data_IF_758066332881
#
_entry.id   IF_758066332881
#
_cell.length_a   1.000
_cell.length_b   1.000
_cell.length_c   1.000
_cell.angle_alpha   90.00
_cell.angle_beta   90.00
_cell.angle_gamma   90.00
#
_symmetry.space_group_name_H-M   'P 1'
#
loop_
_entity.id
_entity.type
_entity.pdbx_description
1 polymer ?
#
# COMPACT_ATOMS: atom_id res chain seq x y z
N UNK A 1 43.44 -4.88 -12.56
CA UNK A 1 42.21 -5.25 -12.33
C UNK A 1 41.10 -4.26 -11.57
N UNK A 2 41.97 -3.50 -11.08
CA UNK A 2 41.67 -2.96 -9.75
C UNK A 2 40.81 -1.73 -9.63
N UNK A 3 41.49 -1.05 -10.43
CA UNK A 3 40.55 0.38 -10.48
C UNK A 3 38.99 0.57 -10.69
N UNK A 4 38.46 -0.43 -11.39
CA UNK A 4 36.84 -0.55 -11.50
C UNK A 4 36.30 -0.75 -10.08
N UNK A 5 36.89 -1.18 -9.44
CA UNK A 5 36.56 -1.25 -7.79
C UNK A 5 36.19 -0.42 -7.09
N UNK A 6 37.44 0.29 -7.19
CA UNK A 6 37.76 1.66 -6.35
C UNK A 6 36.51 3.30 -6.69
N UNK A 7 36.56 3.06 -8.06
CA UNK A 7 35.55 3.74 -8.91
C UNK A 7 34.32 3.86 -8.63
N UNK A 8 33.61 2.12 -8.40
CA UNK A 8 32.48 1.71 -7.98
C UNK A 8 31.70 1.94 -6.47
N UNK A 9 33.24 1.56 -5.47
CA UNK A 9 32.97 1.80 -3.92
C UNK A 9 32.71 3.23 -3.69
N UNK A 10 33.38 4.37 -4.66
CA UNK A 10 33.42 5.61 -3.84
C UNK A 10 32.31 6.09 -4.45
N UNK A 11 31.60 5.53 -5.56
CA UNK A 11 30.07 5.93 -6.35
C UNK A 11 29.13 6.04 -5.43
N UNK A 12 28.87 4.15 -4.62
CA UNK A 12 28.13 4.13 -4.16
C UNK A 12 28.07 4.92 -3.03
N UNK A 13 29.05 5.33 -2.25
CA UNK A 13 29.35 5.93 -0.92
C UNK A 13 28.85 7.42 -1.47
N UNK A 14 28.79 7.80 -2.51
CA UNK A 14 28.41 9.20 -2.85
C UNK A 14 26.91 9.43 -3.17
N UNK A 15 26.41 8.52 -3.51
CA UNK A 15 25.14 8.35 -3.53
C UNK A 15 24.19 7.70 -2.75
N UNK A 16 24.69 7.11 -1.79
CA UNK A 16 24.21 7.35 -0.16
C UNK A 16 24.30 8.64 0.69
N UNK A 17 24.81 9.57 0.38
CA UNK A 17 25.74 10.48 0.84
C UNK A 17 24.29 11.13 0.29
N UNK A 18 24.41 11.32 -0.58
CA UNK A 18 23.65 12.93 -1.36
C UNK A 18 21.76 12.05 -1.10
N UNK A 19 21.45 10.84 -1.18
CA UNK A 19 20.47 10.25 -0.65
C UNK A 19 20.10 10.69 0.51
N UNK A 20 21.23 10.91 1.86
CA UNK A 20 20.95 11.37 2.87
C UNK A 20 20.29 12.76 3.44
N UNK A 21 21.17 13.33 2.31
CA UNK A 21 21.33 14.82 2.00
C UNK A 21 19.76 15.37 1.64
N UNK A 22 19.49 14.70 0.77
CA UNK A 22 17.96 14.88 0.28
C UNK A 22 16.67 14.38 0.76
N UNK A 23 17.01 13.78 1.67
CA UNK A 23 16.03 13.20 2.40
C UNK A 23 15.74 14.26 3.72
N UNK A 24 16.78 14.39 4.37
CA UNK A 24 17.66 15.38 5.13
C UNK A 24 16.71 17.27 4.77
N UNK A 25 16.80 17.39 3.50
CA UNK A 25 16.35 18.54 3.19
C UNK A 25 15.11 19.10 2.79
N UNK A 26 14.09 17.74 2.25
CA UNK A 26 12.88 17.63 1.88
C UNK A 26 12.30 18.05 3.43
N UNK A 27 12.26 16.79 4.45
CA UNK A 27 11.83 17.15 5.81
C UNK A 27 11.97 18.59 6.50
N UNK A 28 13.30 19.05 6.13
CA UNK A 28 13.68 20.43 6.42
C UNK A 28 13.31 21.18 5.80
N UNK A 29 12.62 21.30 5.10
CA UNK A 29 11.65 22.00 3.64
C UNK A 29 12.89 22.53 3.35
N UNK A 30 13.81 22.23 3.17
CA UNK A 30 15.06 23.33 2.05
C UNK A 30 15.08 22.72 0.77
N UNK A 31 13.65 23.10 0.03
CA UNK A 31 13.58 22.41 -1.31
C UNK A 31 14.87 22.68 -2.31
N UNK A 32 15.18 23.97 -2.18
CA UNK A 32 16.00 24.44 -3.22
C UNK A 32 17.12 23.43 -3.39
N UNK A 33 17.47 23.13 -1.91
CA UNK A 33 19.27 22.12 -1.40
C UNK A 33 18.47 20.65 -1.65
N UNK A 34 17.36 20.34 -1.78
CA UNK A 34 16.90 18.86 -2.22
C UNK A 34 16.88 18.84 -3.76
N UNK A 35 16.68 19.91 -4.47
CA UNK A 35 16.29 19.72 -5.74
C UNK A 35 18.10 19.75 -6.78
N UNK A 36 19.03 20.36 -6.01
CA UNK A 36 20.50 20.05 -5.91
C UNK A 36 21.00 18.75 -5.64
N UNK A 37 21.10 18.08 -4.65
CA UNK A 37 21.07 17.27 -4.44
C UNK A 37 20.46 16.04 -5.43
N UNK A 38 18.91 16.06 -5.60
CA UNK A 38 18.45 15.33 -6.01
C UNK A 38 18.80 14.95 -7.82
N UNK A 39 19.10 16.09 -8.54
CA UNK A 39 19.73 16.66 -9.92
C UNK A 39 21.34 15.62 -9.89
N UNK A 40 22.08 15.83 -8.67
CA UNK A 40 23.12 14.90 -8.93
C UNK A 40 22.74 13.50 -8.63
N UNK A 41 22.15 13.24 -8.10
CA UNK A 41 21.57 11.90 -7.76
C UNK A 41 21.37 11.32 -9.32
N UNK A 42 20.09 12.12 -9.96
CA UNK A 42 19.61 11.88 -11.33
C UNK A 42 20.78 11.22 -12.34
N UNK A 43 21.88 12.73 -12.08
CA UNK A 43 23.17 12.05 -13.10
C UNK A 43 24.03 10.79 -12.80
N UNK A 44 24.15 10.88 -11.92
CA UNK A 44 24.62 9.58 -11.30
C UNK A 44 23.57 8.42 -11.64
N UNK A 45 22.64 8.38 -11.60
CA UNK A 45 21.30 7.21 -11.61
C UNK A 45 20.05 7.60 -12.24
N UNK A 46 20.14 7.89 -13.60
CA UNK A 46 19.01 8.70 -14.48
C UNK A 46 17.99 8.11 -14.93
N UNK A 47 18.01 6.67 -14.89
CA UNK A 47 17.00 5.56 -14.78
C UNK A 47 16.56 4.81 -13.24
N UNK A 48 16.91 5.51 -11.98
CA UNK A 48 16.44 4.83 -11.00
C UNK A 48 14.94 5.20 -10.55
N UNK A 49 14.33 4.05 -10.28
CA UNK A 49 12.74 4.83 -10.22
C UNK A 49 12.28 5.49 -8.77
N UNK A 50 13.19 4.99 -7.70
CA UNK A 50 13.22 5.88 -6.38
C UNK A 50 13.67 7.52 -6.38
N UNK A 51 14.71 7.35 -7.15
CA UNK A 51 14.89 8.78 -7.30
C UNK A 51 14.22 10.02 -8.46
N UNK A 52 14.05 8.87 -9.91
CA UNK A 52 12.83 9.60 -10.01
C UNK A 52 11.41 9.93 -9.53
N UNK A 53 11.32 8.66 -8.86
CA UNK A 53 9.49 9.62 -8.06
C UNK A 53 9.74 10.39 -7.20
N UNK A 54 10.94 10.25 -6.19
CA UNK A 54 11.09 11.79 -5.61
C UNK A 54 11.56 13.02 -6.18
N UNK A 55 12.12 13.19 -7.23
CA UNK A 55 11.97 14.35 -7.85
C UNK A 55 10.68 14.81 -8.45
N UNK A 56 9.37 13.86 -8.92
CA UNK A 56 8.80 14.14 -9.13
C UNK A 56 7.29 14.59 -7.84
N UNK A 57 8.10 14.43 -6.59
CA UNK A 57 7.24 14.77 -5.45
C UNK A 57 7.68 16.13 -5.07
N UNK A 58 9.00 15.84 -5.38
CA UNK A 58 9.78 17.45 -5.36
C UNK A 58 9.09 18.56 -6.01
N UNK A 59 9.03 18.41 -7.45
CA UNK A 59 8.57 19.43 -8.18
C UNK A 59 7.19 19.65 -7.89
N UNK A 60 6.33 18.52 -7.93
CA UNK A 60 4.69 18.65 -7.49
C UNK A 60 4.87 19.46 -6.17
N UNK A 61 5.55 19.65 -4.91
CA UNK A 61 5.57 20.16 -3.77
C UNK A 61 5.93 21.80 -4.23
N UNK A 62 7.38 21.65 -4.56
CA UNK A 62 8.31 22.70 -4.29
C UNK A 62 7.82 23.66 -5.27
N UNK A 63 7.79 23.31 -6.82
CA UNK A 63 7.72 24.16 -8.11
C UNK A 63 5.96 24.48 -8.39
N UNK A 64 5.35 23.49 -8.34
CA UNK A 64 4.21 23.44 -8.65
C UNK A 64 3.05 23.73 -7.30
N UNK A 65 3.78 23.84 -6.41
CA UNK A 65 2.98 24.17 -5.04
C UNK A 65 0.96 23.35 -4.88
N UNK A 66 1.75 21.74 -5.37
CA UNK A 66 0.60 21.17 -5.06
C UNK A 66 -0.42 21.22 -6.27
N UNK A 67 -0.72 21.75 -6.85
CA UNK A 67 -1.55 22.21 -8.17
C UNK A 67 -1.65 21.23 -9.30
N UNK A 68 -0.26 21.11 -9.75
CA UNK A 68 0.05 19.81 -10.94
C UNK A 68 -0.37 18.28 -10.82
N UNK A 69 -1.22 17.67 -10.26
CA UNK A 69 -1.45 17.22 -10.00
C UNK A 69 -1.71 16.02 -11.00
N UNK A 70 -2.31 16.00 -11.68
CA UNK A 70 -2.13 15.34 -13.14
C UNK A 70 -1.04 14.73 -13.56
N UNK A 71 0.10 15.90 -14.09
CA UNK A 71 1.42 15.79 -14.14
C UNK A 71 2.65 14.84 -12.99
N UNK A 72 2.27 14.56 -11.97
CA UNK A 72 2.93 13.91 -10.62
C UNK A 72 1.86 12.31 -10.72
N UNK A 73 0.74 12.68 -10.72
CA UNK A 73 0.16 10.84 -11.23
C UNK A 73 0.41 10.22 -12.66
N UNK A 74 0.69 11.26 -13.67
CA UNK A 74 0.69 10.51 -14.65
C UNK A 74 2.19 9.50 -14.53
N UNK A 75 3.53 10.47 -13.70
CA UNK A 75 4.98 9.88 -13.36
C UNK A 75 4.60 8.50 -12.61
N UNK A 76 3.85 8.75 -11.47
CA UNK A 76 3.55 7.76 -10.74
C UNK A 76 3.06 6.75 -11.12
N UNK A 77 2.60 6.89 -12.57
CA UNK A 77 1.73 5.62 -13.02
C UNK A 77 2.94 4.71 -14.03
N UNK A 78 3.55 5.95 -14.48
CA UNK A 78 5.07 5.74 -15.32
C UNK A 78 5.55 4.37 -14.79
N UNK A 79 6.25 5.33 -13.56
CA UNK A 79 7.37 4.39 -12.77
C UNK A 79 6.20 2.98 -12.78
N UNK A 80 4.84 3.23 -12.10
CA UNK A 80 4.36 1.75 -11.80
C UNK A 80 4.11 1.10 -13.18
N UNK A 81 4.30 1.17 -14.37
CA UNK A 81 4.46 0.35 -15.41
C UNK A 81 5.77 0.29 -16.09
N UNK A 82 6.93 0.56 -15.53
CA UNK A 82 8.02 -0.10 -15.70
C UNK A 82 8.73 -0.97 -15.13
N UNK A 83 8.00 -1.02 -13.71
CA UNK A 83 8.59 -1.61 -12.12
C UNK A 83 7.61 -3.29 -12.40
N UNK A 84 6.22 -2.79 -13.06
CA UNK A 84 4.97 -3.88 -13.59
C UNK A 84 4.70 -3.81 -11.78
N UNK A 85 4.56 -2.96 -11.31
CA UNK A 85 3.64 -2.29 -10.32
C UNK A 85 2.15 -2.25 -10.41
N UNK A 86 1.20 -3.59 -9.77
CA UNK A 86 -0.27 -3.21 -10.10
C UNK A 86 -0.43 -1.78 -9.29
N UNK A 87 -1.23 -0.55 -10.36
CA UNK A 87 -1.80 0.32 -9.75
C UNK A 87 -3.80 0.23 -10.48
N UNK A 88 -4.18 -0.67 -10.70
CA UNK A 88 -4.92 -1.52 -11.38
C UNK A 88 -5.99 -1.42 -10.07
N UNK A 89 -7.16 -0.76 -9.98
CA UNK A 89 -8.75 -1.31 -9.20
C UNK A 89 -9.25 -2.65 -10.47
N UNK A 90 -9.13 -3.65 -10.32
CA UNK A 90 -9.80 -5.07 -10.28
C UNK A 90 -11.06 -5.02 -9.76
N UNK A 91 -12.36 -4.28 -10.23
CA UNK A 91 -13.63 -4.90 -9.59
C UNK A 91 -13.63 -6.38 -10.35
N UNK A 92 -13.97 -6.74 -9.17
CA UNK A 92 -14.32 -8.27 -9.66
C UNK A 92 -15.61 -8.64 -10.53
N UNK A 93 -16.33 -7.28 -11.18
CA UNK A 93 -17.91 -7.17 -11.47
C UNK A 93 -18.00 -6.74 -13.13
N UNK A 94 -16.85 -7.27 -13.89
CA UNK A 94 -16.97 -7.34 -15.21
C UNK A 94 -17.50 -9.08 -15.70
N UNK A 95 -18.15 -9.30 -15.67
CA UNK A 95 -18.67 -10.57 -16.58
C UNK A 95 -18.17 -10.01 -17.73
N UNK A 96 -17.18 -10.75 -18.12
CA UNK A 96 -16.85 -11.01 -19.60
C UNK A 96 -17.85 -12.13 -20.40
N UNK A 97 -18.97 -11.97 -20.54
CA UNK A 97 -19.16 -12.82 -21.46
C UNK A 97 -18.61 -12.93 -22.72
N UNK A 98 -17.97 -14.35 -22.15
CA UNK A 98 -17.33 -15.04 -23.97
C UNK A 98 -18.00 -16.10 -23.83
N UNK A 99 -19.14 -15.99 -24.68
CA UNK A 99 -19.75 -17.07 -25.82
C UNK A 99 -18.71 -17.71 -26.26
N UNK A 100 -17.96 -19.01 -26.70
CA UNK A 100 -18.32 -19.29 -28.08
C UNK A 100 -19.16 -20.58 -28.22
N UNK A 101 -20.05 -20.42 -29.03
CA UNK A 101 -20.79 -21.85 -29.52
C UNK A 101 -20.07 -23.11 -30.14
N UNK A 102 -20.06 -24.01 -29.41
CA UNK A 102 -19.40 -25.02 -30.16
C UNK A 102 -20.15 -26.84 -29.98
N UNK A 103 -21.52 -26.75 -30.14
CA UNK A 103 -22.09 -28.44 -30.01
C UNK A 103 -22.39 -29.23 -29.31
N UNK A 104 -23.57 -29.73 -29.68
CA UNK A 104 -24.19 -30.64 -28.59
C UNK A 104 -23.36 -32.07 -28.37
N UNK A 105 -23.89 -33.40 -27.36
CA UNK A 105 -23.39 -34.41 -27.50
C UNK A 105 -21.99 -34.91 -26.80
N UNK A 106 -22.17 -35.68 -25.09
CA UNK A 106 -22.93 -36.84 -25.51
C UNK A 106 -23.04 -37.03 -23.81
N UNK A 107 -23.72 -38.17 -23.13
CA UNK A 107 -23.64 -38.39 -21.85
C UNK A 107 -22.84 -39.20 -21.61
N UNK A 108 -22.09 -38.98 -19.91
CA UNK A 108 -21.78 -40.12 -19.25
C UNK A 108 -22.00 -39.69 -17.38
N UNK A 109 -22.23 -40.59 -16.69
CA UNK A 109 -21.94 -40.47 -15.59
C UNK A 109 -20.89 -40.39 -15.13
N UNK A 110 -20.67 -39.37 -13.36
CA UNK A 110 -20.06 -40.02 -12.44
C UNK A 110 -19.95 -38.73 -11.36
N UNK A 111 -20.34 -39.01 -9.83
CA UNK A 111 -20.68 -38.02 -8.71
C UNK A 111 -19.01 -37.83 -8.26
N UNK A 112 -19.16 -36.58 -8.39
CA UNK A 112 -17.62 -36.30 -7.66
C UNK A 112 -18.69 -35.06 -6.50
N UNK A 113 -18.66 -35.30 -5.65
CA UNK A 113 -18.69 -33.74 -4.38
C UNK A 113 -17.87 -32.46 -3.91
N UNK A 114 -17.98 -32.08 -5.19
CA UNK A 114 -18.00 -30.39 -4.86
C UNK A 114 -18.62 -29.80 -4.12
N UNK A 115 -17.99 -29.57 -2.83
CA UNK A 115 -18.72 -28.57 -1.40
C UNK A 115 -18.31 -27.28 -2.27
N UNK A 116 -19.12 -27.15 -2.81
CA UNK A 116 -19.48 -25.09 -3.04
C UNK A 116 -18.98 -24.88 -2.38
N UNK A 117 -18.07 -24.69 -1.55
CA UNK A 117 -17.55 -23.18 -0.96
C UNK A 117 -18.11 -21.58 -1.53
N UNK A 118 -19.24 -21.44 -0.89
CA UNK A 118 -19.56 -19.47 -1.49
C UNK A 118 -18.01 -19.32 -0.41
N UNK A 119 -17.62 -18.00 -1.87
CA UNK A 119 -16.88 -17.52 -0.81
C UNK A 119 -17.03 -16.20 0.28
N UNK A 120 -16.46 -16.74 1.58
CA UNK A 120 -16.86 -15.98 2.42
C UNK A 120 -16.73 -14.49 2.03
N UNK A 121 -17.54 -13.39 2.61
CA UNK A 121 -16.87 -12.06 2.81
C UNK A 121 -16.13 -11.83 3.43
N UNK A 122 -14.59 -11.75 3.30
CA UNK A 122 -13.16 -11.59 4.08
C UNK A 122 -12.04 -10.86 3.21
N UNK A 123 -10.83 -10.66 4.35
CA UNK A 123 -10.00 -10.19 3.86
C UNK A 123 -8.64 -11.52 3.83
N UNK A 124 -8.75 -11.35 2.19
CA UNK A 124 -7.26 -12.64 2.30
C UNK A 124 -6.10 -12.16 2.25
N UNK A 125 -5.19 -12.82 2.77
CA UNK A 125 -3.43 -12.51 2.32
C UNK A 125 -3.19 -12.54 0.92
N UNK A 126 -2.77 -11.40 0.46
CA UNK A 126 -2.26 -10.98 -0.84
C UNK A 126 -1.04 -11.97 -1.36
N UNK A 127 -0.99 -12.26 -2.19
CA UNK A 127 0.24 -12.99 -2.62
C UNK A 127 1.51 -11.94 -3.50
N UNK A 128 1.22 -11.35 -3.49
CA UNK A 128 2.19 -10.10 -4.13
C UNK A 128 3.40 -9.85 -3.46
N UNK A 129 4.06 -9.80 -4.51
CA UNK A 129 5.62 -9.56 -3.47
C UNK A 129 5.30 -8.13 -3.59
N UNK A 130 5.70 -7.48 -2.64
CA UNK A 130 5.97 -6.07 -1.98
C UNK A 130 7.22 -5.30 -1.89
N UNK A 131 7.85 -4.89 -3.07
CA UNK A 131 9.24 -3.98 -3.04
C UNK A 131 8.98 -2.77 -1.56
N UNK A 132 10.14 -2.34 -1.32
CA UNK A 132 9.87 -0.90 -0.96
C UNK A 132 9.20 -0.15 -1.46
N UNK A 133 9.70 -0.25 -2.40
CA UNK A 133 9.75 0.79 -4.06
C UNK A 133 8.07 0.92 -4.40
N UNK A 134 7.26 -0.34 -4.65
CA UNK A 134 5.91 -0.45 -4.78
C UNK A 134 5.26 0.07 -3.50
N UNK A 135 5.44 -0.59 -2.55
CA UNK A 135 4.93 -0.03 -0.70
C UNK A 135 4.69 1.57 -1.25
N UNK A 136 5.83 2.34 -1.55
CA UNK A 136 5.69 3.85 -1.77
C UNK A 136 5.08 4.33 -2.69
N UNK A 137 5.27 3.71 -3.70
CA UNK A 137 4.79 4.10 -5.30
C UNK A 137 3.52 3.93 -4.42
N UNK A 138 2.46 3.27 -4.53
CA UNK A 138 1.21 2.76 -4.19
C UNK A 138 0.81 3.56 -3.01
N UNK A 139 1.66 3.95 -2.00
CA UNK A 139 1.27 5.14 -1.08
C UNK A 139 1.02 6.29 -1.37
N UNK A 140 2.13 6.87 -2.04
CA UNK A 140 2.09 7.95 -2.89
C UNK A 140 1.01 7.85 -3.35
N UNK A 141 0.55 7.13 -4.39
CA UNK A 141 -0.45 7.20 -5.35
C UNK A 141 -1.90 7.58 -4.44
N UNK A 142 -2.02 6.41 -3.48
CA UNK A 142 -3.45 6.54 -2.50
C UNK A 142 -3.39 7.70 -1.82
N UNK A 143 -2.66 8.16 -1.53
CA UNK A 143 -2.84 9.85 -0.51
C UNK A 143 -3.32 10.68 -1.45
N UNK A 144 -2.57 10.74 -3.08
CA UNK A 144 -3.32 11.65 -3.59
C UNK A 144 -4.68 11.10 -4.40
N UNK A 145 -5.41 9.97 -4.27
CA UNK A 145 -6.85 9.66 -4.62
C UNK A 145 -7.22 10.00 -2.89
N UNK A 146 -6.80 10.00 -2.00
CA UNK A 146 -7.38 10.31 -0.56
C UNK A 146 -7.68 12.05 -0.89
N UNK A 147 -7.04 13.35 -0.80
CA UNK A 147 -7.31 14.24 -0.97
C UNK A 147 -8.71 14.18 -2.26
N UNK A 148 -8.37 13.73 -3.32
CA UNK A 148 -9.36 13.96 -4.81
C UNK A 148 -10.61 13.29 -3.92
N UNK A 149 -10.94 12.66 -2.84
CA UNK A 149 -12.09 12.22 -2.28
C UNK A 149 -12.54 10.60 -2.91
N UNK A 150 -11.51 9.96 -3.70
CA UNK A 150 -11.38 8.80 -4.06
C UNK A 150 -11.21 7.75 -3.11
N UNK A 151 -11.90 7.83 -1.79
CA UNK A 151 -11.82 7.28 -0.62
C UNK A 151 -11.57 5.43 -1.17
N UNK A 152 -12.45 4.76 -1.52
CA UNK A 152 -12.31 3.19 -1.79
C UNK A 152 -11.28 3.14 -3.39
N UNK A 153 -10.92 3.62 -4.00
CA UNK A 153 -9.84 3.63 -4.90
C UNK A 153 -8.51 3.63 -3.40
N UNK A 154 -8.65 5.13 -3.00
CA UNK A 154 -7.16 4.76 -1.85
C UNK A 154 -7.03 3.56 -1.34
N UNK A 155 -8.27 3.42 -0.99
CA UNK A 155 -7.83 2.10 0.42
C UNK A 155 -7.81 0.92 -0.07
N UNK A 156 -8.14 0.62 -1.46
CA UNK A 156 -7.44 -0.77 -2.40
C UNK A 156 -6.60 -0.61 -2.61
N UNK A 157 -5.35 0.50 -2.99
CA UNK A 157 -4.25 0.67 -3.16
C UNK A 157 -3.69 0.75 -1.68
N UNK A 158 -4.08 0.30 -0.23
CA UNK A 158 -3.33 0.50 1.22
C UNK A 158 -3.74 -0.87 1.45
N UNK A 159 -4.55 -1.46 1.37
CA UNK A 159 -4.76 -2.83 1.47
C UNK A 159 -3.76 -3.63 0.03
N UNK A 160 -3.60 -3.16 -0.66
CA UNK A 160 -2.43 -3.63 -1.65
C UNK A 160 -1.41 -3.52 -0.68
N UNK A 161 -1.18 -2.56 0.07
CA UNK A 161 0.81 -2.17 0.32
C UNK A 161 0.92 -2.81 2.05
N UNK A 162 -0.88 -3.48 2.29
CA UNK A 162 -0.90 -4.40 4.04
C UNK A 162 -0.56 -5.47 3.45
N UNK A 163 -0.45 -5.77 2.00
CA UNK A 163 -1.01 -7.67 2.40
C UNK A 163 -2.32 -7.98 1.89
N UNK A 164 -3.15 -7.42 2.01
CA UNK A 164 -4.46 -8.14 2.14
C UNK A 164 -5.38 -7.76 0.80
N UNK A 165 -6.27 -8.27 0.29
CA UNK A 165 -7.24 -8.25 -0.69
C UNK A 165 -8.75 -8.33 -0.03
N UNK A 166 -9.50 -6.89 0.09
CA UNK A 166 -10.74 -6.91 0.40
C UNK A 166 -12.07 -7.53 -1.01
N UNK A 167 -12.32 -8.85 -0.69
CA UNK A 167 -13.44 -8.82 -1.60
C UNK A 167 -14.59 -7.94 -1.25
N UNK A 168 -14.69 -6.77 -2.29
CA UNK A 168 -15.85 -5.86 -2.78
C UNK A 168 -17.23 -6.38 -2.62
N UNK A 169 -17.78 -7.13 -1.12
CA UNK A 169 -19.34 -7.10 -1.05
C UNK A 169 -19.55 -5.91 0.07
N UNK A 170 -20.57 -5.69 0.07
CA UNK A 170 -21.77 -4.84 0.92
C UNK A 170 -21.52 -5.74 2.05
N UNK A 171 -20.57 -5.06 3.17
CA UNK A 171 -20.89 -5.88 4.33
C UNK A 171 -22.36 -5.56 5.17
N UNK A 172 -22.94 -6.67 4.66
CA UNK A 172 -24.11 -6.93 5.33
C UNK A 172 -24.01 -6.13 6.88
N UNK A 173 -25.22 -5.78 7.77
CA UNK A 173 -24.81 -5.32 8.53
C UNK A 173 -24.93 -6.08 9.87
N UNK A 174 -25.08 -7.93 9.47
CA UNK A 174 -25.00 -8.45 10.61
C UNK A 174 -24.10 -9.93 10.66
N UNK A 175 -23.13 -9.30 9.27
CA UNK A 175 -21.80 -10.02 9.64
C UNK A 175 -20.44 -9.49 10.48
N UNK A 176 -20.25 -10.10 11.46
CA UNK A 176 -19.22 -9.42 12.49
C UNK A 176 -17.96 -9.70 12.15
N UNK A 177 -17.15 -8.64 11.38
CA UNK A 177 -16.04 -7.99 10.89
C UNK A 177 -15.36 -8.84 11.87
N UNK A 178 -15.52 -9.49 13.17
CA UNK A 178 -14.57 -9.70 14.56
C UNK A 178 -13.48 -11.19 13.97
N UNK A 179 -13.79 -11.93 13.23
CA UNK A 179 -12.96 -13.04 13.10
C UNK A 179 -11.62 -12.77 12.05
N UNK A 180 -11.33 -11.66 11.50
CA UNK A 180 -10.32 -11.19 10.39
C UNK A 180 -9.38 -10.41 11.07
N UNK A 181 -8.71 -9.94 11.72
CA UNK A 181 -7.98 -8.71 11.81
C UNK A 181 -7.26 -9.33 13.46
N UNK A 182 -7.45 -10.38 14.30
CA UNK A 182 -5.75 -11.26 15.16
C UNK A 182 -5.79 -11.52 14.61
N UNK A 183 -4.66 -11.54 14.07
CA UNK A 183 -3.52 -11.90 13.14
C UNK A 183 -2.63 -11.33 12.08
N UNK A 184 -3.23 -9.81 12.01
CA UNK A 184 -2.56 -9.21 10.76
C UNK A 184 -1.09 -8.28 11.41
N UNK A 185 -0.50 -9.03 10.57
CA UNK A 185 0.85 -8.32 10.90
C UNK A 185 0.98 -6.86 10.23
N UNK A 186 0.62 -5.72 10.67
CA UNK A 186 1.16 -4.43 9.73
C UNK A 186 2.31 -3.94 9.49
N UNK A 187 3.27 -4.86 9.05
CA UNK A 187 4.83 -4.38 8.61
C UNK A 187 4.70 -4.68 7.43
N UNK A 188 4.22 -3.91 6.33
CA UNK A 188 4.31 -3.91 4.93
C UNK A 188 5.76 -3.88 4.75
N UNK A 189 6.90 -3.15 5.30
CA UNK A 189 7.77 -2.88 4.83
C UNK A 189 8.61 -3.25 6.00
N UNK A 190 10.51 -3.09 5.87
CA UNK A 190 11.40 -2.81 6.43
C UNK A 190 11.77 -1.59 7.05
N UNK A 191 10.96 -0.79 6.48
CA UNK A 191 10.69 0.66 7.15
C UNK A 191 9.51 1.34 7.79
N UNK A 192 10.09 1.00 8.93
CA UNK A 192 8.77 1.54 10.06
C UNK A 192 8.54 2.74 9.50
N UNK A 193 8.88 4.12 9.43
CA UNK A 193 8.47 4.64 9.03
C UNK A 193 7.48 4.43 7.47
N UNK A 194 7.66 4.52 6.29
CA UNK A 194 6.54 4.00 6.01
C UNK A 194 5.85 3.13 5.97
N UNK A 195 5.62 2.41 6.78
CA UNK A 195 4.97 1.40 7.57
C UNK A 195 3.45 1.83 8.44
N UNK A 196 4.14 2.95 9.27
CA UNK A 196 3.51 3.75 10.46
C UNK A 196 2.73 4.84 9.86
N UNK A 197 3.50 5.27 8.13
CA UNK A 197 2.32 6.24 6.98
C UNK A 197 1.23 5.33 6.62
N UNK A 198 1.02 4.34 6.02
CA UNK A 198 1.00 3.58 5.33
C UNK A 198 -0.72 3.04 6.14
N UNK A 199 -0.43 2.90 7.61
CA UNK A 199 -1.49 2.21 8.44
C UNK A 199 -2.28 3.59 8.62
N UNK A 200 -1.81 4.86 8.91
CA UNK A 200 -2.48 5.58 9.67
C UNK A 200 -3.36 6.29 8.25
N UNK A 201 -2.82 6.59 7.15
CA UNK A 201 -3.80 6.67 6.26
C UNK A 201 -4.48 5.96 6.12
N UNK A 202 -4.52 4.57 6.15
CA UNK A 202 -5.55 3.45 5.85
C UNK A 202 -6.81 3.59 6.66
N UNK A 203 -6.35 4.30 8.16
CA UNK A 203 -7.18 3.80 9.13
C UNK A 203 -8.25 5.58 9.16
N UNK A 204 -7.56 6.33 8.20
CA UNK A 204 -8.30 7.72 8.08
C UNK A 204 -9.47 7.62 7.01
N UNK A 205 -8.79 6.63 5.99
CA UNK A 205 -9.77 6.06 4.37
C UNK A 205 -10.63 5.80 5.01
N UNK A 206 -10.70 4.30 6.30
CA UNK A 206 -11.45 3.86 6.76
C UNK A 206 -12.63 4.81 7.55
N UNK A 207 -12.32 5.73 8.41
CA UNK A 207 -13.28 7.00 8.48
C UNK A 207 -13.62 7.45 7.51
N UNK A 208 -13.44 7.55 7.03
CA UNK A 208 -13.93 8.39 5.68
C UNK A 208 -15.21 7.71 4.42
N UNK A 209 -14.57 6.23 4.80
CA UNK A 209 -15.69 5.35 4.41
C UNK A 209 -16.87 4.74 4.93
N UNK A 210 -16.91 5.19 6.72
CA UNK A 210 -18.05 5.10 7.63
C UNK A 210 -17.67 3.60 8.04
N UNK A 211 -16.45 3.10 8.21
CA UNK A 211 -16.01 1.80 9.05
C UNK A 211 -15.48 2.12 10.32
N UNK A 212 -16.05 3.31 11.14
CA UNK A 212 -15.34 3.00 12.65
C UNK A 212 -15.45 2.26 13.64
N UNK A 213 -15.84 0.72 13.30
CA UNK A 213 -16.03 -0.51 14.19
C UNK A 213 -14.73 -0.85 13.74
N UNK A 214 -14.20 -0.82 12.24
CA UNK A 214 -13.12 -1.73 12.27
C UNK A 214 -12.11 -0.86 12.98
N UNK A 215 -11.74 0.79 12.21
CA UNK A 215 -10.83 1.22 13.30
C UNK A 215 -10.65 0.85 14.64
N UNK A 216 -11.92 0.95 15.52
CA UNK A 216 -12.00 0.86 17.32
C UNK A 216 -11.17 -0.81 17.38
N UNK A 217 -11.79 -1.78 16.16
CA UNK A 217 -10.86 -3.28 16.82
C UNK A 217 -9.71 -2.67 16.17
N UNK A 218 -9.16 -2.45 15.04
CA UNK A 218 -7.76 -2.25 15.38
C UNK A 218 -6.82 -1.34 16.12
N UNK A 219 -7.04 -0.52 16.48
CA UNK A 219 -6.80 0.32 17.34
C UNK A 219 -6.66 -0.22 18.89
N UNK A 220 -8.22 -1.27 18.93
CA UNK A 220 -8.61 -0.78 20.43
C UNK A 220 -8.38 -2.46 20.67
N UNK A 221 -7.04 -3.12 20.75
CA UNK A 221 -6.98 -4.24 22.43
C UNK A 221 -7.18 -3.59 23.59
N UNK A 222 -8.54 -3.36 24.12
CA UNK A 222 -8.21 -3.45 25.41
C UNK A 222 -7.71 -4.30 25.95
N UNK A 223 -6.89 -4.22 27.13
CA UNK A 223 -6.58 -5.78 28.07
C UNK A 223 -7.36 -6.21 28.86
N UNK A 224 -8.48 -7.26 28.11
CA UNK A 224 -9.05 -7.71 28.95
C UNK A 224 -8.66 -8.51 29.85
N UNK A 225 -7.82 -8.08 30.49
CA UNK A 225 -6.80 -9.26 31.42
C UNK A 225 -6.12 -7.96 32.49
N UNK A 226 -7.07 -7.21 33.05
CA UNK A 226 -7.14 -6.68 34.57
C UNK A 226 -7.97 -7.72 35.09
N UNK A 227 -7.71 -8.87 35.75
CA UNK A 227 -8.44 -9.52 36.74
C UNK A 227 -9.08 -8.86 37.82
N UNK A 228 -10.22 -8.36 37.87
CA UNK A 228 -11.19 -7.87 38.56
C UNK A 228 -11.55 -8.52 39.52
N UNK A 229 -11.04 -9.46 40.59
CA UNK A 229 -11.46 -10.39 41.30
C UNK A 229 -10.20 -10.75 41.94
N UNK A 230 -10.25 -10.33 42.90
CA UNK A 230 -9.53 -10.64 44.77
C UNK A 230 -9.11 -9.66 45.56
N UNK A 231 -10.47 -8.27 46.12
CA UNK A 231 -9.44 -7.92 46.80
C UNK A 231 -10.73 -7.09 47.89
N UNK A 232 -12.19 -7.93 48.04
CA UNK A 232 -13.14 -8.17 49.11
C UNK A 232 -12.87 -9.16 49.38
N UNK A 233 -12.80 -9.66 50.47
CA UNK A 233 -13.21 -11.27 51.60
C UNK A 233 -11.33 -11.68 51.77
N UNK A 234 -10.76 -11.07 52.89
CA UNK A 234 -10.84 -12.21 54.33
C UNK A 234 -10.15 -11.08 55.43
N UNK A 235 -10.67 -10.26 55.86
CA UNK A 235 -10.78 -9.60 56.95
C UNK A 235 -12.29 -10.82 57.98
N UNK A 236 -11.35 -11.45 58.74
CA UNK A 236 -12.25 -12.34 59.17
C UNK A 236 -11.74 -13.95 60.07
#
# INVERSE_FOLDING_TARGET
MDQCKTDSSRSCSEETTLSTEAAFYFSSKQYEKCDVATKQLLDLKANDPKVIMNKALLDFVHKHGYTHIDEYVAELKRIASIEKIPLSFSDPTSGDEAEPSGNLTDLSDSPLTESTQVPTPGLCKSTLPQSVLGIGLQYNYALVLFYQRKYTQSEHLLTNCLGFSRKTGILCPETPCLQTISGIELTPSTDVTLSRRVVLLWLEVLLRLQHPEEVYNLCGRFPIHLPLDRAIRSSG
#
